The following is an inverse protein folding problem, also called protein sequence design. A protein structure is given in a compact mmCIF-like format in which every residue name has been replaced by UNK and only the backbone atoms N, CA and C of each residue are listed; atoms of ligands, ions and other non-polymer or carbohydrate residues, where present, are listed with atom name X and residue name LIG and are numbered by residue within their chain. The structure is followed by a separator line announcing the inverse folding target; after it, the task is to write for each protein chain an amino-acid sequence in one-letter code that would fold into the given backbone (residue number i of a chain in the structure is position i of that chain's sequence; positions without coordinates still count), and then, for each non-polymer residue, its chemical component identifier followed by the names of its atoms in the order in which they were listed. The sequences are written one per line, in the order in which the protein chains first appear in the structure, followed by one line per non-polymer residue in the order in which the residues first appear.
data_IF_043648587322
#
_entry.id   IF_043648587322
#
_cell.length_a   1.000
_cell.length_b   1.000
_cell.length_c   1.000
_cell.angle_alpha   90.00
_cell.angle_beta   90.00
_cell.angle_gamma   90.00
#
_symmetry.space_group_name_H-M   'P 1'
#
loop_
_entity.id
_entity.type
_entity.pdbx_description
1 polymer ?
#
# COMPACT_ATOMS: atom_id res chain seq x y z
N UNK A 1 -7.51 9.83 10.90
CA UNK A 1 -7.79 8.91 9.99
C UNK A 1 -7.67 9.64 8.34
N UNK A 2 -7.24 8.56 7.93
CA UNK A 2 -7.10 8.39 6.58
C UNK A 2 -8.41 8.17 5.37
N UNK A 3 -9.36 8.90 4.91
CA UNK A 3 -10.35 8.13 4.36
C UNK A 3 -9.81 8.16 2.20
N UNK A 4 -10.51 7.25 1.75
CA UNK A 4 -10.02 7.10 0.34
C UNK A 4 -11.37 6.39 -0.36
N UNK A 5 -11.63 7.32 -1.94
CA UNK A 5 -12.77 6.16 -2.48
C UNK A 5 -11.75 5.41 -3.37
N UNK A 6 -12.14 4.10 -3.71
CA UNK A 6 -11.36 3.08 -4.88
C UNK A 6 -12.10 2.67 -5.79
N UNK A 7 -11.80 2.76 -6.77
CA UNK A 7 -12.42 1.68 -7.92
C UNK A 7 -11.27 0.80 -9.00
N UNK A 8 -11.80 -0.38 -9.33
CA UNK A 8 -10.77 -0.80 -9.83
C UNK A 8 -11.38 -1.79 -10.87
N UNK A 9 -10.27 -2.07 -12.33
CA UNK A 9 -11.13 -3.00 -13.09
C UNK A 9 -11.37 -4.49 -12.60
N UNK A 10 -10.83 -4.94 -11.87
CA UNK A 10 -11.48 -6.28 -11.31
C UNK A 10 -12.07 -6.65 -10.19
N UNK A 11 -12.36 -5.41 -9.21
CA UNK A 11 -14.11 -5.32 -8.81
C UNK A 11 -14.63 -5.03 -9.59
N UNK A 12 -14.61 -4.06 -10.04
CA UNK A 12 -15.59 -3.10 -11.00
C UNK A 12 -16.79 -2.35 -9.73
N UNK A 13 -16.53 -2.63 -8.71
CA UNK A 13 -17.13 -1.71 -7.98
C UNK A 13 -16.32 -0.59 -7.12
N UNK A 14 -16.60 0.41 -6.62
CA UNK A 14 -16.67 1.86 -5.89
C UNK A 14 -16.36 1.16 -4.46
N UNK A 15 -15.47 1.03 -4.14
CA UNK A 15 -14.88 0.72 -2.49
C UNK A 15 -14.76 2.11 -1.55
N UNK A 16 -15.75 2.23 -0.40
CA UNK A 16 -15.22 3.33 0.61
C UNK A 16 -13.82 2.40 1.59
N UNK A 17 -12.69 3.13 1.34
CA UNK A 17 -11.70 3.17 2.59
C UNK A 17 -11.16 3.54 3.92
N UNK A 18 -11.33 3.47 4.96
CA UNK A 18 -10.79 3.89 5.94
C UNK A 18 -9.23 3.28 6.78
N UNK A 19 -8.52 4.17 6.73
CA UNK A 19 -7.64 4.00 7.78
C UNK A 19 -6.96 4.72 8.66
N UNK A 20 -7.31 4.01 9.92
CA UNK A 20 -6.18 5.07 11.11
C UNK A 20 -5.10 4.64 11.44
N UNK A 21 -4.47 5.50 12.56
CA UNK A 21 -2.93 5.08 12.38
C UNK A 21 -2.70 5.68 14.46
N UNK A 22 -2.63 4.92 15.32
CA UNK A 22 -2.50 4.85 16.64
C UNK A 22 -1.36 4.97 16.94
N UNK A 23 -0.70 5.86 17.56
CA UNK A 23 0.62 5.72 18.27
C UNK A 23 0.97 4.70 19.26
N UNK A 24 1.76 3.74 19.31
CA UNK A 24 1.98 3.03 20.47
C UNK A 24 3.30 3.84 21.42
N UNK A 25 4.23 4.25 20.38
CA UNK A 25 4.98 4.98 21.05
C UNK A 25 6.00 5.45 20.06
N UNK A 26 6.90 6.02 20.13
CA UNK A 26 7.55 6.94 19.19
C UNK A 26 8.05 6.34 18.02
N UNK A 27 8.44 5.03 17.79
CA UNK A 27 8.92 4.07 16.49
C UNK A 27 7.70 2.87 16.28
N UNK A 28 6.70 3.27 16.76
CA UNK A 28 5.86 1.79 16.74
C UNK A 28 4.04 2.22 16.59
N UNK A 29 3.50 2.02 15.43
CA UNK A 29 2.29 2.57 15.84
C UNK A 29 1.29 1.04 15.12
N UNK A 30 0.72 1.26 15.77
CA UNK A 30 -0.98 0.45 15.31
C UNK A 30 -1.73 0.70 14.62
N UNK A 31 -2.19 0.72 13.38
CA UNK A 31 -2.36 0.37 12.03
C UNK A 31 -4.08 -0.18 11.60
N UNK A 32 -5.02 0.26 11.28
CA UNK A 32 -6.10 -0.16 11.52
C UNK A 32 -6.40 0.50 9.79
N UNK A 33 -7.14 -0.96 9.36
CA UNK A 33 -7.95 -0.38 7.76
C UNK A 33 -9.24 -1.50 8.04
N UNK A 34 -10.81 -0.93 6.89
CA UNK A 34 -11.45 -1.18 7.02
C UNK A 34 -11.51 -0.58 5.38
N UNK A 35 -12.50 -1.44 4.58
CA UNK A 35 -12.98 -1.48 3.41
C UNK A 35 -14.70 -1.82 3.23
N UNK A 36 -15.35 -0.83 2.98
CA UNK A 36 -17.08 -1.35 2.20
C UNK A 36 -16.86 -1.23 0.59
N UNK A 37 -17.76 -2.05 0.01
CA UNK A 37 -17.69 -2.60 -0.63
C UNK A 37 -19.25 -1.89 -1.52
N UNK A 38 -19.76 -1.02 -1.98
CA UNK A 38 -20.46 -0.52 -2.38
C UNK A 38 -21.58 -0.87 -2.98
N UNK A 39 -20.86 -1.92 -3.65
CA UNK A 39 -22.15 -3.26 -5.05
C UNK A 39 -22.66 -3.84 -3.39
N UNK A 40 -21.97 -4.68 -2.93
CA UNK A 40 -22.45 -5.57 -1.55
C UNK A 40 -23.32 -4.86 -0.50
N UNK A 41 -23.17 -3.26 -0.60
CA UNK A 41 -23.45 -2.93 0.89
C UNK A 41 -22.45 -3.34 1.84
N UNK A 42 -21.58 -4.24 2.11
CA UNK A 42 -21.17 -4.54 2.80
C UNK A 42 -19.35 -4.64 2.99
N UNK A 43 -19.10 -4.67 4.36
CA UNK A 43 -17.72 -4.17 4.68
C UNK A 43 -16.85 -6.18 3.78
N UNK A 44 -15.76 -5.85 3.01
CA UNK A 44 -15.07 -6.20 2.57
C UNK A 44 -13.58 -6.47 2.78
N UNK A 45 -13.24 -5.41 3.82
CA UNK A 45 -11.56 -5.97 3.99
C UNK A 45 -11.40 -5.57 5.43
N UNK A 46 -10.69 -6.03 6.23
CA UNK A 46 -10.16 -5.40 7.30
C UNK A 46 -9.05 -6.18 8.01
N UNK A 47 -7.73 -4.84 8.76
CA UNK A 47 -6.95 -5.04 8.83
C UNK A 47 -5.99 -4.35 10.24
N UNK A 48 -6.00 -5.23 10.87
CA UNK A 48 -4.88 -4.79 12.22
C UNK A 48 -3.55 -5.21 12.26
N UNK A 49 -2.67 -4.00 11.90
CA UNK A 49 -1.25 -4.51 11.84
C UNK A 49 -0.91 -3.46 13.18
N UNK A 50 0.52 -4.00 13.48
CA UNK A 50 1.58 -3.42 14.56
C UNK A 50 2.34 -3.37 13.81
N UNK A 51 3.07 -1.21 13.26
CA UNK A 51 4.56 -1.21 12.52
C UNK A 51 5.90 -0.73 13.72
N UNK A 52 6.65 -0.99 13.10
CA UNK A 52 8.25 -0.83 13.95
C UNK A 52 8.69 -0.07 12.96
N UNK A 53 9.05 1.14 13.25
CA UNK A 53 9.91 2.07 12.13
C UNK A 53 11.13 2.29 12.79
N UNK A 54 12.73 1.96 12.00
CA UNK A 54 13.98 2.06 12.09
C UNK A 54 14.19 3.34 11.23
N UNK A 55 14.31 3.93 11.84
CA UNK A 55 14.35 5.92 11.63
C UNK A 55 15.47 5.63 11.22
N UNK A 56 16.52 5.19 11.50
CA UNK A 56 18.27 5.33 11.12
C UNK A 56 18.11 4.19 10.15
N UNK A 57 17.74 3.14 10.17
CA UNK A 57 17.93 2.68 8.52
C UNK A 57 17.38 2.70 7.37
N UNK A 58 16.21 3.73 7.67
CA UNK A 58 14.85 3.94 6.68
C UNK A 58 14.19 2.85 6.37
N UNK A 59 13.93 2.20 7.45
CA UNK A 59 13.31 0.40 7.20
C UNK A 59 12.09 0.44 8.50
N UNK A 60 11.26 -0.05 7.53
CA UNK A 60 9.88 -0.72 8.81
C UNK A 60 9.82 -2.30 8.24
N UNK A 61 8.91 -2.70 9.47
CA UNK A 61 8.81 -3.94 9.59
C UNK A 61 7.00 -4.08 10.24
N UNK A 62 6.19 -4.95 9.90
CA UNK A 62 4.81 -5.14 10.43
C UNK A 62 4.52 -6.40 10.11
N UNK A 63 3.56 -6.69 11.44
CA UNK A 63 2.89 -7.48 11.61
C UNK A 63 1.48 -7.57 11.54
N UNK A 64 0.77 -8.27 11.24
CA UNK A 64 -0.66 -7.60 11.18
C UNK A 64 -1.55 -9.10 10.55
N UNK A 65 -3.06 -9.29 11.03
CA UNK A 65 -3.88 -9.85 10.67
C UNK A 65 -5.09 -9.10 9.65
N UNK A 66 -5.83 -9.84 9.15
CA UNK A 66 -6.55 -9.13 8.02
C UNK A 66 -7.81 -10.38 7.33
N UNK A 67 -8.85 -9.57 7.26
CA UNK A 67 -9.83 -10.20 7.04
C UNK A 67 -10.24 -10.13 5.70
N UNK A 68 -10.47 -10.84 4.76
CA UNK A 68 -11.20 -10.60 3.59
C UNK A 68 -12.37 -11.45 3.34
N UNK A 69 -13.37 -10.88 1.96
CA UNK A 69 -14.19 -11.41 1.49
C UNK A 69 -14.72 -13.13 1.68
N UNK A 70 -14.00 -13.71 1.62
CA UNK A 70 -13.57 -14.74 1.92
C UNK A 70 -13.90 -15.58 3.27
N UNK A 71 -14.13 -14.87 4.32
CA UNK A 71 -14.22 -15.32 5.65
C UNK A 71 -12.85 -15.45 6.32
N UNK A 72 -11.75 -15.48 5.53
CA UNK A 72 -10.68 -16.13 5.99
C UNK A 72 -9.65 -15.38 6.97
N UNK A 73 -9.66 -15.32 7.85
CA UNK A 73 -8.24 -14.61 8.81
C UNK A 73 -6.91 -15.50 8.36
N UNK A 74 -5.98 -14.20 8.09
CA UNK A 74 -4.81 -14.77 7.72
C UNK A 74 -4.01 -13.49 8.44
N UNK A 75 -2.81 -14.15 8.84
CA UNK A 75 -1.50 -13.26 9.51
C UNK A 75 -0.84 -13.05 8.09
N UNK A 76 -0.21 -11.96 8.42
CA UNK A 76 0.98 -11.21 7.74
C UNK A 76 1.90 -10.77 8.26
N UNK A 77 3.38 -10.76 7.36
CA UNK A 77 4.50 -10.56 7.88
C UNK A 77 4.80 -9.20 6.81
N UNK A 78 5.32 -8.22 7.05
CA UNK A 78 5.37 -7.18 5.85
C UNK A 78 6.93 -6.37 6.12
N UNK A 79 7.97 -5.87 5.13
CA UNK A 79 8.96 -5.16 5.01
C UNK A 79 8.85 -4.08 4.35
N UNK A 80 9.20 -3.00 4.59
CA UNK A 80 9.57 -2.03 3.57
C UNK A 80 11.11 -1.54 3.59
N UNK A 81 12.15 -1.22 2.85
CA UNK A 81 13.42 -0.32 3.15
C UNK A 81 13.32 0.91 1.76
N UNK A 82 13.42 1.71 2.54
CA UNK A 82 14.08 2.89 1.57
C UNK A 82 15.36 3.12 1.29
N UNK A 83 15.78 3.47 0.28
CA UNK A 83 17.83 4.28 -0.23
C UNK A 83 17.24 5.70 -1.17
N UNK A 84 17.29 6.64 -0.68
CA UNK A 84 18.24 7.60 -1.40
C UNK A 84 18.94 7.69 -2.55
N UNK A 85 18.18 8.14 -3.61
CA UNK A 85 19.23 7.85 -4.66
C UNK A 85 20.14 9.23 -5.02
N UNK A 86 19.27 10.36 -4.44
CA UNK A 86 19.91 11.64 -4.59
C UNK A 86 19.88 12.10 -3.11
N UNK A 87 20.83 12.77 -2.42
CA UNK A 87 20.65 13.88 -1.22
C UNK A 87 19.44 14.24 -0.91
N UNK A 88 19.23 15.00 -2.07
CA UNK A 88 17.47 15.75 -2.62
C UNK A 88 16.86 15.03 -1.81
N UNK A 89 16.45 13.49 -1.67
CA UNK A 89 15.56 12.53 -1.77
C UNK A 89 14.35 12.45 -2.94
N UNK A 90 14.82 13.65 -3.71
CA UNK A 90 13.76 13.40 -5.07
C UNK A 90 13.14 12.39 -6.04
N UNK A 91 14.58 11.96 -5.68
CA UNK A 91 14.32 10.16 -6.33
C UNK A 91 14.85 9.09 -5.20
N UNK A 92 13.78 7.93 -4.83
CA UNK A 92 14.32 7.09 -3.93
C UNK A 92 13.81 5.74 -4.71
N UNK A 93 14.48 4.89 -4.17
CA UNK A 93 14.71 3.31 -4.33
C UNK A 93 14.37 2.90 -3.12
N UNK A 94 13.25 1.99 -3.76
CA UNK A 94 12.17 1.31 -2.61
C UNK A 94 12.32 -0.22 -2.63
N UNK A 95 12.55 -0.93 -1.66
CA UNK A 95 12.37 -2.53 -1.60
C UNK A 95 11.13 -2.76 -0.71
N UNK A 96 10.19 -3.71 -1.35
CA UNK A 96 9.17 -3.80 -0.44
C UNK A 96 8.64 -5.78 -0.09
N UNK A 97 8.32 -6.09 0.78
CA UNK A 97 8.03 -7.32 0.68
C UNK A 97 6.87 -7.75 1.69
N UNK A 98 6.14 -9.09 1.34
CA UNK A 98 4.99 -9.02 2.50
C UNK A 98 4.85 -10.58 2.01
N UNK A 99 4.75 -11.83 3.18
CA UNK A 99 4.07 -13.03 3.14
C UNK A 99 2.54 -12.83 3.95
N UNK A 100 2.09 -13.57 3.38
CA UNK A 100 0.57 -13.93 4.02
C UNK A 100 0.75 -15.67 4.47
N UNK A 101 -0.06 -15.58 5.89
CA UNK A 101 0.14 -17.04 6.45
C UNK A 101 -1.25 -17.70 6.92
N UNK A 102 -1.47 -18.79 6.27
CA UNK A 102 -3.24 -19.45 6.88
C UNK A 102 -3.10 -19.30 8.72
N UNK A 103 -4.11 -20.29 8.97
CA UNK A 103 -4.66 -20.05 10.32
C UNK A 103 -3.54 -21.60 11.08
N UNK A 104 -3.23 -22.39 9.83
CA UNK A 104 -2.54 -23.75 10.00
C UNK A 104 -0.85 -22.83 9.81
N UNK A 105 -0.39 -21.91 9.97
CA UNK A 105 0.77 -21.42 9.46
C UNK A 105 1.06 -21.40 8.02
N UNK A 106 0.70 -22.45 7.02
CA UNK A 106 0.89 -22.51 5.84
C UNK A 106 1.46 -21.27 4.86
N UNK A 107 2.69 -20.82 4.45
CA UNK A 107 3.05 -19.96 3.65
C UNK A 107 2.06 -19.69 2.05
N UNK A 108 1.58 -18.54 2.18
CA UNK A 108 0.77 -18.13 1.03
C UNK A 108 1.15 -16.60 0.65
N UNK A 109 1.26 -16.66 -0.65
CA UNK A 109 0.77 -15.45 -1.89
C UNK A 109 2.18 -14.93 -1.21
N UNK A 110 3.62 -15.22 -1.61
CA UNK A 110 4.23 -14.06 -1.10
C UNK A 110 4.49 -12.63 -2.27
N UNK A 111 4.80 -11.69 -1.48
CA UNK A 111 4.87 -10.44 -2.50
C UNK A 111 6.58 -9.68 -2.41
N UNK A 112 6.47 -9.18 -3.41
CA UNK A 112 7.70 -8.47 -3.38
C UNK A 112 8.03 -7.52 -4.37
N UNK A 113 8.60 -6.43 -4.30
CA UNK A 113 8.66 -5.34 -5.53
C UNK A 113 9.45 -4.49 -5.14
N UNK A 114 10.42 -3.80 -6.46
CA UNK A 114 11.77 -2.72 -6.60
C UNK A 114 10.94 -1.50 -6.72
N UNK A 115 10.96 -0.67 -6.26
CA UNK A 115 10.18 0.58 -7.03
C UNK A 115 11.16 1.90 -6.90
N UNK A 116 11.15 2.70 -8.08
CA UNK A 116 11.87 4.28 -8.56
C UNK A 116 10.71 5.18 -7.99
N UNK A 117 10.55 5.96 -6.85
CA UNK A 117 9.65 7.13 -6.50
C UNK A 117 10.51 8.37 -6.93
N UNK A 118 9.73 9.14 -7.52
CA UNK A 118 10.23 10.64 -8.23
C UNK A 118 9.14 11.49 -7.31
N UNK A 119 9.43 12.05 -6.76
CA UNK A 119 8.52 13.30 -6.23
C UNK A 119 8.62 14.99 -6.57
N UNK A 120 7.99 14.70 -7.47
CA UNK A 120 8.11 16.89 -6.99
C UNK A 120 6.91 17.39 -6.50
N UNK A 121 7.52 17.94 -5.68
CA UNK A 121 6.85 18.93 -4.91
C UNK A 121 6.75 20.14 -5.46
N UNK A 122 5.73 21.37 -5.58
CA UNK A 122 4.93 22.28 -6.40
C UNK A 122 5.33 22.53 -7.82
N UNK A 123 5.06 21.37 -8.66
CA UNK A 123 5.25 20.64 -10.17
C UNK A 123 5.04 22.00 -10.63
N UNK A 124 3.44 22.66 -10.55
CA UNK A 124 2.77 23.62 -10.97
C UNK A 124 2.05 24.64 -9.64
N UNK A 125 1.50 25.15 -9.39
CA UNK A 125 1.24 26.04 -8.62
C UNK A 125 0.10 25.18 -7.34
N UNK A 126 0.08 24.66 -6.44
CA UNK A 126 -0.66 24.07 -5.68
C UNK A 126 -0.54 22.48 -6.37
N UNK A 127 0.11 22.24 -6.85
CA UNK A 127 0.07 20.99 -7.61
C UNK A 127 1.32 20.09 -7.24
N UNK A 128 1.25 18.75 -6.48
CA UNK A 128 2.36 17.85 -6.36
C UNK A 128 2.17 16.62 -6.89
N UNK A 129 3.00 16.34 -7.28
CA UNK A 129 3.18 15.09 -8.28
C UNK A 129 4.15 13.73 -7.50
N UNK A 130 4.07 12.79 -8.17
CA UNK A 130 4.79 11.26 -7.77
C UNK A 130 4.20 10.77 -8.85
N UNK A 131 5.38 10.15 -9.08
CA UNK A 131 5.61 9.06 -10.71
C UNK A 131 6.31 8.09 -10.02
N UNK A 132 5.83 6.86 -10.04
CA UNK A 132 6.60 5.64 -9.51
C UNK A 132 6.58 4.33 -10.59
N UNK A 133 7.43 3.99 -11.09
CA UNK A 133 7.71 2.80 -11.48
C UNK A 133 8.04 1.74 -10.66
N UNK A 134 7.93 0.45 -10.75
CA UNK A 134 8.08 -0.69 -10.11
C UNK A 134 8.08 -2.00 -10.90
N UNK A 135 8.40 -2.74 -9.89
CA UNK A 135 8.33 -4.13 -10.96
C UNK A 135 8.36 -5.39 -9.56
N UNK A 136 6.96 -6.01 -10.15
CA UNK A 136 7.11 -7.53 -8.54
C UNK A 136 7.69 -8.55 -8.88
N UNK A 137 8.23 -8.99 -8.31
CA UNK A 137 9.13 -9.89 -8.65
C UNK A 137 8.46 -11.35 -8.74
N UNK A 138 7.60 -11.61 -8.17
CA UNK A 138 6.67 -12.92 -8.50
C UNK A 138 5.90 -13.26 -9.07
N UNK A 139 4.99 -12.20 -9.67
CA UNK A 139 4.31 -12.09 -10.89
C UNK A 139 5.27 -11.84 -12.49
N UNK A 140 6.58 -11.46 -12.13
CA UNK A 140 7.24 -10.34 -12.98
C UNK A 140 6.90 -9.45 -14.06
N UNK A 141 6.19 -8.87 -13.12
CA UNK A 141 5.25 -7.53 -13.72
C UNK A 141 5.82 -6.13 -13.61
N UNK A 142 6.29 -5.68 -14.78
CA UNK A 142 5.82 -4.08 -14.20
C UNK A 142 4.52 -3.46 -14.35
N UNK A 143 5.17 -2.32 -13.13
CA UNK A 143 3.88 -1.06 -12.52
C UNK A 143 4.37 -0.12 -13.24
N UNK A 144 3.40 1.02 -12.75
CA UNK A 144 3.77 2.24 -12.65
C UNK A 144 2.09 2.72 -11.74
N UNK A 145 3.03 4.10 -11.38
CA UNK A 145 1.96 4.84 -10.61
C UNK A 145 2.12 6.23 -10.79
N UNK A 146 0.90 7.24 -10.75
CA UNK A 146 0.79 8.20 -10.51
C UNK A 146 0.01 8.98 -9.83
N UNK A 147 0.71 9.64 -8.92
CA UNK A 147 -0.42 10.07 -8.27
C UNK A 147 0.01 11.94 -8.42
N UNK A 148 -1.54 12.42 -8.21
CA UNK A 148 -1.28 13.92 -7.97
C UNK A 148 -2.45 14.30 -7.05
N UNK A 149 -2.02 15.22 -6.51
CA UNK A 149 -2.72 15.90 -4.92
C UNK A 149 -3.55 14.89 -4.32
N UNK A 150 -5.26 14.38 -4.27
CA UNK A 150 -5.54 14.03 -3.83
C UNK A 150 -6.07 12.38 -4.45
N UNK A 151 -5.65 12.30 -6.34
CA UNK A 151 -6.08 11.12 -6.98
C UNK A 151 -5.08 10.25 -7.16
N UNK A 152 -5.13 8.95 -7.38
CA UNK A 152 -3.49 8.08 -8.04
C UNK A 152 -4.82 6.93 -8.67
N UNK A 153 -3.79 6.88 -10.07
CA UNK A 153 -4.00 5.86 -11.29
C UNK A 153 -2.28 4.55 -10.74
N UNK A 154 -2.66 3.44 -10.65
CA UNK A 154 -2.28 2.62 -10.68
C UNK A 154 -2.48 1.76 -11.92
N UNK A 155 -1.36 1.46 -12.47
CA UNK A 155 -1.33 0.30 -13.78
C UNK A 155 -0.32 -0.61 -13.62
N UNK A 156 -0.49 -2.05 -14.46
CA UNK A 156 0.58 -2.68 -14.69
C UNK A 156 0.25 -3.05 -16.00
N UNK A 157 1.30 -3.72 -16.66
CA UNK A 157 1.72 -4.55 -18.16
C UNK A 157 0.82 -5.71 -18.24
N UNK A 158 -0.14 -6.37 -17.13
CA UNK A 158 -1.36 -7.43 -17.51
C UNK A 158 -1.88 -6.45 -17.31
N UNK A 159 -2.73 -5.50 -18.01
CA UNK A 159 -3.96 -4.62 -18.13
C UNK A 159 -4.20 -4.27 -16.81
N UNK A 160 -4.06 -4.68 -15.72
CA UNK A 160 -4.84 -4.24 -14.05
C UNK A 160 -4.63 -2.94 -13.97
N UNK A 161 -5.79 -2.15 -13.38
CA UNK A 161 -5.75 -1.12 -13.30
C UNK A 161 -6.61 -0.49 -12.17
N UNK A 162 -6.50 0.31 -11.21
CA UNK A 162 -7.45 1.01 -10.33
C UNK A 162 -6.98 2.94 -9.49
N UNK A 163 -8.15 3.21 -9.92
CA UNK A 163 -7.97 4.80 -9.58
C UNK A 163 -8.39 4.84 -7.55
N UNK A 164 -7.58 5.93 -6.90
CA UNK A 164 -7.71 5.90 -5.69
C UNK A 164 -8.21 7.34 -5.66
N UNK A 165 -9.14 7.53 -4.91
CA UNK A 165 -9.49 9.19 -4.44
C UNK A 165 -9.17 9.74 -2.96
N UNK A 166 -8.11 10.48 -2.51
CA UNK A 166 -8.30 10.49 -1.16
C UNK A 166 -9.03 11.65 -0.74
N UNK A 167 -9.86 11.44 0.63
CA UNK A 167 -10.87 12.78 0.97
C UNK A 167 -10.69 13.02 2.38
#
# INVERSE_FOLDING_TARGET
METSLRYSANSRSLRIHAKEKLPVNSKTRLQLHGELDTRAGAPSYFCAMIRHFFHEASTNIGVGLHYDKSEKLRGFVRGKKKFPVRTDQLVTFNIKGRCDFDQEFNQRNPKGAAEFDLNLWKFEKDQDLRLRVGYEMFDKVPYMQIRENNWTLNTNLKGKWNVRFDL
#
